data_IF_169999662422
#
_entry.id   IF_169999662422
#
_cell.length_a   1.000
_cell.length_b   1.000
_cell.length_c   1.000
_cell.angle_alpha   90.00
_cell.angle_beta   90.00
_cell.angle_gamma   90.00
#
_symmetry.space_group_name_H-M   'P 1'
#
loop_
_entity.id
_entity.type
_entity.pdbx_description
1 polymer ?
#
# COMPACT_ATOMS: atom_id res chain seq x y z
N UNK A 1 53.53 -9.07 35.01
CA UNK A 1 53.44 -7.56 34.88
C UNK A 1 52.46 -6.90 34.15
N UNK A 2 51.33 -7.26 34.33
CA UNK A 2 49.74 -6.62 33.46
C UNK A 2 49.78 -5.09 33.08
N UNK A 3 49.84 -4.69 31.35
CA UNK A 3 50.00 -3.43 31.44
C UNK A 3 48.75 -2.47 31.91
N UNK A 4 48.61 -1.78 32.17
CA UNK A 4 47.53 -0.55 32.52
C UNK A 4 46.81 -0.11 31.21
N UNK A 5 45.22 -1.05 30.98
CA UNK A 5 44.23 -0.07 29.77
C UNK A 5 44.29 1.39 30.05
N UNK A 6 44.63 2.15 28.74
CA UNK A 6 44.45 3.71 28.86
C UNK A 6 43.18 3.51 28.91
N UNK A 7 42.43 5.41 29.49
CA UNK A 7 41.32 5.49 30.30
C UNK A 7 40.42 5.94 28.51
N UNK A 8 39.57 5.23 29.00
CA UNK A 8 38.36 5.60 27.72
C UNK A 8 37.99 7.27 27.80
N UNK A 9 37.93 7.89 26.92
CA UNK A 9 37.67 9.21 26.35
C UNK A 9 35.84 9.04 26.56
N UNK A 10 35.68 10.40 27.12
CA UNK A 10 34.06 10.28 27.69
C UNK A 10 33.06 10.39 26.66
N UNK A 11 32.30 9.34 25.82
CA UNK A 11 31.39 9.67 24.59
C UNK A 11 30.91 11.10 24.52
N UNK A 12 30.50 11.56 23.47
CA UNK A 12 30.32 12.51 23.34
C UNK A 12 28.79 12.11 23.39
N UNK A 13 28.09 13.45 24.26
CA UNK A 13 26.25 13.78 24.31
C UNK A 13 26.14 13.03 22.69
N UNK A 14 25.27 12.08 22.53
CA UNK A 14 24.55 12.09 20.90
C UNK A 14 23.41 13.38 21.20
N UNK A 15 24.02 14.01 20.07
CA UNK A 15 23.01 15.23 19.65
C UNK A 15 21.30 14.78 19.81
N UNK A 16 20.21 15.37 19.96
CA UNK A 16 18.92 14.94 19.59
C UNK A 16 19.23 14.81 17.82
N UNK A 17 18.53 13.44 17.69
CA UNK A 17 18.60 13.26 15.94
C UNK A 17 17.54 14.14 16.02
N UNK A 18 17.74 15.46 14.82
CA UNK A 18 16.32 15.95 14.23
C UNK A 18 15.64 14.84 12.98
N UNK A 19 14.25 15.47 12.95
CA UNK A 19 13.58 14.43 11.97
C UNK A 19 14.35 13.44 10.68
N UNK A 20 13.90 12.19 10.85
CA UNK A 20 14.88 11.66 9.74
C UNK A 20 14.17 11.52 8.35
N UNK A 21 14.95 11.94 7.48
CA UNK A 21 14.40 11.76 5.90
C UNK A 21 13.70 10.42 5.47
N UNK A 22 12.75 10.37 4.67
CA UNK A 22 11.79 8.59 4.19
C UNK A 22 13.53 7.94 3.65
N UNK A 23 13.57 6.92 4.22
CA UNK A 23 14.11 5.79 3.01
C UNK A 23 13.93 5.12 2.55
N UNK A 24 14.79 4.80 1.40
CA UNK A 24 14.73 3.66 0.34
C UNK A 24 14.14 2.39 1.24
N UNK A 25 13.14 1.56 0.65
CA UNK A 25 12.89 0.06 0.98
C UNK A 25 13.68 -0.72 0.44
N UNK A 26 14.41 -1.75 0.55
CA UNK A 26 15.21 -3.07 -0.30
C UNK A 26 14.14 -3.62 -1.00
N UNK A 27 14.80 -3.57 -2.66
CA UNK A 27 13.62 -3.55 -3.85
C UNK A 27 13.73 -5.31 -3.60
N UNK A 28 14.45 -5.87 -3.07
CA UNK A 28 14.65 -7.82 -2.97
C UNK A 28 14.93 -7.96 -2.01
N UNK A 29 13.63 -9.38 -1.34
CA UNK A 29 13.90 -9.84 -0.02
C UNK A 29 14.13 -11.17 -0.40
N UNK A 30 15.19 -11.99 -0.50
CA UNK A 30 16.23 -13.51 -0.90
C UNK A 30 15.59 -14.05 -0.39
N UNK A 31 14.97 -14.01 1.24
CA UNK A 31 14.54 -15.00 1.97
C UNK A 31 13.43 -14.45 3.15
N UNK A 32 12.15 -14.97 3.64
CA UNK A 32 11.41 -14.30 4.74
C UNK A 32 10.54 -15.04 4.87
N UNK A 33 10.07 -15.10 6.68
CA UNK A 33 9.32 -16.32 6.85
C UNK A 33 8.27 -15.10 7.88
N UNK A 34 7.26 -16.07 8.07
CA UNK A 34 5.89 -15.95 8.49
C UNK A 34 5.12 -16.92 8.84
N UNK A 35 3.85 -16.89 10.34
CA UNK A 35 3.45 -18.14 10.36
C UNK A 35 2.89 -18.77 9.42
N UNK A 36 2.96 -19.95 8.78
CA UNK A 36 2.86 -21.03 7.93
C UNK A 36 3.04 -20.70 6.63
N UNK A 37 4.00 -19.46 6.78
CA UNK A 37 4.82 -19.30 5.07
C UNK A 37 6.00 -18.99 4.93
N UNK A 38 6.91 -19.22 4.07
CA UNK A 38 8.24 -18.63 3.43
C UNK A 38 7.86 -17.87 2.45
N UNK A 39 8.22 -16.65 2.23
CA UNK A 39 8.28 -15.99 0.92
C UNK A 39 9.70 -15.50 0.31
N UNK A 40 9.90 -14.75 -0.87
CA UNK A 40 10.70 -14.31 -1.26
C UNK A 40 10.03 -13.15 -2.09
N UNK A 41 11.06 -12.10 -2.36
CA UNK A 41 10.44 -11.18 -3.72
C UNK A 41 12.05 -10.85 -4.20
N UNK A 42 11.74 -10.85 -5.90
CA UNK A 42 12.47 -11.16 -6.59
C UNK A 42 12.54 -9.85 -8.00
N UNK A 43 13.47 -9.21 -8.88
CA UNK A 43 12.81 -8.97 -9.93
C UNK A 43 13.04 -7.34 -9.57
N UNK A 44 13.25 -6.72 -10.58
CA UNK A 44 13.93 -5.24 -10.34
C UNK A 44 12.85 -4.11 -10.75
N UNK A 45 12.17 -4.28 -11.53
CA UNK A 45 11.03 -3.00 -12.29
C UNK A 45 9.95 -3.82 -12.01
N UNK A 46 9.19 -5.33 -12.33
CA UNK A 46 8.19 -5.47 -11.75
C UNK A 46 8.58 -7.12 -10.97
N UNK A 47 8.80 -6.63 -9.42
CA UNK A 47 9.31 -8.19 -8.61
C UNK A 47 8.24 -9.05 -8.58
N UNK A 48 8.52 -10.01 -8.08
CA UNK A 48 7.40 -11.57 -8.37
C UNK A 48 7.82 -11.31 -6.49
N UNK A 49 6.47 -11.84 -5.95
CA UNK A 49 6.42 -12.35 -4.53
C UNK A 49 6.13 -13.81 -4.64
N UNK A 50 6.80 -14.95 -4.41
CA UNK A 50 7.20 -16.45 -4.00
C UNK A 50 6.27 -15.94 -2.65
N UNK A 51 4.86 -17.19 -2.50
CA UNK A 51 5.12 -17.36 -0.96
C UNK A 51 4.85 -19.25 -1.13
N UNK A 52 5.75 -19.92 -0.20
CA UNK A 52 5.89 -21.28 0.21
C UNK A 52 4.66 -21.78 1.23
N UNK A 53 3.09 -22.27 1.23
CA UNK A 53 2.66 -22.43 2.05
C UNK A 53 2.99 -23.30 2.76
N UNK A 54 3.01 -23.94 4.19
CA UNK A 54 3.05 -25.42 5.09
C UNK A 54 1.54 -25.79 4.91
N UNK A 55 0.29 -25.18 4.68
CA UNK A 55 -0.51 -25.57 4.82
C UNK A 55 -1.66 -25.52 6.01
N UNK A 56 -1.03 -24.98 7.06
CA UNK A 56 -1.35 -24.91 8.39
C UNK A 56 -2.05 -22.95 8.03
N UNK A 57 -1.53 -22.15 7.88
CA UNK A 57 -1.83 -20.47 7.53
C UNK A 57 -2.73 -20.50 6.34
N UNK A 58 -3.48 -20.27 5.97
CA UNK A 58 -3.96 -19.94 4.00
C UNK A 58 -3.45 -18.70 3.92
N UNK A 59 -3.49 -18.02 2.69
CA UNK A 59 -3.21 -16.60 2.12
C UNK A 59 -4.02 -15.92 1.34
N UNK A 60 -4.81 -14.97 1.70
CA UNK A 60 -5.63 -14.32 0.93
C UNK A 60 -5.28 -13.30 0.11
N UNK A 61 -5.99 -12.93 -0.86
CA UNK A 61 -5.64 -11.96 -1.82
C UNK A 61 -6.73 -11.14 -2.57
N UNK A 62 -6.04 -9.81 -3.83
CA UNK A 62 -6.84 -9.85 -4.82
C UNK A 62 -6.64 -11.03 -5.97
N UNK A 63 -7.85 -11.00 -6.70
CA UNK A 63 -8.08 -12.37 -7.72
C UNK A 63 -6.61 -12.09 -9.01
N UNK A 64 -6.61 -10.72 -9.20
CA UNK A 64 -6.25 -10.40 -10.38
C UNK A 64 -4.30 -10.47 -10.57
N UNK A 65 -3.70 -10.49 -9.27
CA UNK A 65 -2.73 -10.55 -8.60
C UNK A 65 -1.51 -11.61 -8.98
N UNK A 66 -1.93 -13.40 -9.07
CA UNK A 66 -1.61 -14.30 -9.48
C UNK A 66 -1.29 -14.56 -10.28
N UNK A 67 0.39 -14.95 -10.56
CA UNK A 67 0.92 -15.33 -11.80
C UNK A 67 0.73 -16.91 -11.75
N UNK A 68 1.08 -17.82 -11.17
CA UNK A 68 1.35 -19.05 -11.06
C UNK A 68 0.79 -19.71 -9.43
N UNK A 69 0.87 -20.57 -9.84
CA UNK A 69 0.64 -21.60 -8.66
C UNK A 69 0.49 -23.47 -8.82
N UNK A 70 0.82 -23.65 -7.41
CA UNK A 70 1.31 -25.44 -7.83
C UNK A 70 -0.12 -25.82 -7.74
N UNK A 71 -0.41 -26.71 -8.50
CA UNK A 71 -2.23 -27.26 -9.07
C UNK A 71 -2.70 -27.51 -7.64
N UNK A 72 -1.59 -28.34 -6.76
CA UNK A 72 -2.47 -28.45 -5.62
C UNK A 72 -2.59 -27.85 -4.37
N UNK A 73 -2.31 -26.58 -4.62
CA UNK A 73 -3.02 -25.32 -3.89
C UNK A 73 -4.83 -25.49 -4.36
N UNK A 74 -5.07 -25.43 -2.88
CA UNK A 74 -7.00 -25.32 -3.20
C UNK A 74 -7.18 -23.72 -2.89
N UNK A 75 -8.07 -22.87 -4.53
CA UNK A 75 -8.17 -21.79 -4.16
C UNK A 75 -9.50 -21.53 -3.72
N UNK A 76 -10.35 -20.87 -2.59
CA UNK A 76 -11.15 -20.54 -2.49
C UNK A 76 -11.90 -18.85 -2.33
N UNK A 77 -12.55 -18.97 -1.32
CA UNK A 77 -13.63 -18.03 -0.92
C UNK A 77 -13.12 -17.40 0.63
N UNK A 78 -12.30 -16.41 0.64
CA UNK A 78 -11.76 -15.68 1.94
C UNK A 78 -13.20 -15.23 2.45
N UNK A 79 -13.61 -15.64 3.44
CA UNK A 79 -15.11 -14.92 3.82
C UNK A 79 -14.70 -13.87 5.10
N UNK A 80 -15.07 -12.54 4.74
CA UNK A 80 -14.50 -11.23 5.35
C UNK A 80 -15.74 -10.70 6.07
N UNK A 81 -15.54 -10.15 6.89
CA UNK A 81 -16.20 -9.98 8.21
C UNK A 81 -17.28 -8.52 7.44
N UNK A 82 -18.23 -8.36 7.68
CA UNK A 82 -19.00 -7.33 7.21
C UNK A 82 -19.38 -7.43 5.86
N UNK A 83 -19.65 -8.03 5.53
CA UNK A 83 -20.09 -8.32 3.94
C UNK A 83 -20.98 -7.68 3.64
N UNK A 84 -22.16 -7.77 3.86
CA UNK A 84 -23.66 -6.61 3.68
C UNK A 84 -23.04 -5.23 3.57
N UNK A 85 -22.37 -4.63 4.36
CA UNK A 85 -21.54 -3.01 4.24
C UNK A 85 -21.03 -2.46 2.95
N UNK A 86 -20.34 -4.18 2.64
CA UNK A 86 -19.43 -3.61 1.08
C UNK A 86 -20.07 -4.16 0.10
N UNK A 87 -21.15 -4.44 0.38
CA UNK A 87 -22.32 -5.07 -0.92
C UNK A 87 -22.98 -3.75 -1.06
N UNK A 88 -23.35 -2.90 0.12
CA UNK A 88 -23.95 -1.55 0.04
C UNK A 88 -22.68 -0.43 -0.29
N UNK A 89 -21.87 -0.91 -0.36
CA UNK A 89 -20.86 -0.10 -0.87
C UNK A 89 -20.25 0.03 -2.41
N UNK A 90 -21.13 -1.04 -2.58
CA UNK A 90 -20.49 -1.36 -4.27
C UNK A 90 -19.18 -2.11 -4.71
N UNK A 91 -18.85 -2.45 -3.77
CA UNK A 91 -16.94 -3.56 -3.11
C UNK A 91 -17.47 -4.91 -3.47
N UNK A 92 -16.44 -5.39 -4.16
CA UNK A 92 -16.17 -6.95 -3.96
C UNK A 92 -16.52 -7.52 -2.09
N UNK A 93 -17.24 -8.46 -2.53
CA UNK A 93 -17.54 -9.13 -0.91
C UNK A 93 -17.00 -10.10 -0.32
N UNK A 94 -15.65 -10.60 -1.69
CA UNK A 94 -14.99 -11.46 -1.26
C UNK A 94 -13.80 -11.58 -1.81
N UNK A 95 -12.73 -11.62 -0.80
CA UNK A 95 -11.58 -12.03 -1.67
C UNK A 95 -10.77 -13.52 -2.15
N UNK A 96 -9.80 -13.89 -2.72
CA UNK A 96 -9.41 -15.06 -3.05
C UNK A 96 -8.63 -15.66 -1.94
N UNK A 97 -8.59 -16.79 -1.47
CA UNK A 97 -7.96 -17.60 -0.56
C UNK A 97 -7.35 -18.58 -1.35
N UNK A 98 -5.64 -18.91 -1.38
CA UNK A 98 -5.13 -20.15 -1.80
C UNK A 98 -4.80 -21.21 0.11
N UNK A 99 -4.97 -22.36 -0.08
CA UNK A 99 -5.41 -23.57 0.89
C UNK A 99 -4.15 -24.65 0.57
N UNK A 100 -3.62 -25.11 1.53
CA UNK A 100 -2.63 -26.69 1.67
C UNK A 100 -1.33 -25.85 1.17
N UNK A 101 -0.42 -27.34 1.21
CA UNK A 101 1.16 -27.66 1.07
C UNK A 101 1.53 -26.86 -0.24
N UNK A 102 2.33 -25.85 -0.40
CA UNK A 102 2.44 -25.32 -1.64
C UNK A 102 2.86 -24.12 -2.32
N UNK A 103 3.44 -23.61 -3.57
CA UNK A 103 4.07 -22.45 -4.07
C UNK A 103 2.72 -21.25 -4.61
N UNK A 104 2.67 -19.98 -4.49
CA UNK A 104 1.96 -19.38 -5.21
C UNK A 104 3.11 -18.01 -5.04
N UNK A 105 2.49 -17.51 -6.47
CA UNK A 105 3.35 -16.37 -6.83
C UNK A 105 2.27 -15.35 -7.36
N UNK A 106 2.48 -14.03 -6.95
CA UNK A 106 1.98 -12.75 -6.98
C UNK A 106 3.06 -11.49 -7.81
N UNK A 107 2.42 -10.75 -8.57
CA UNK A 107 2.80 -9.53 -9.29
C UNK A 107 2.47 -8.38 -9.47
N UNK A 108 2.20 -7.64 -9.48
CA UNK A 108 1.34 -6.39 -10.10
C UNK A 108 1.36 -6.09 -11.14
N UNK A 109 0.73 -5.03 -12.19
CA UNK A 109 0.91 -4.78 -13.48
C UNK A 109 1.37 -3.35 -13.71
N UNK A 110 2.07 -3.34 -12.77
CA UNK A 110 2.90 -1.77 -13.15
C UNK A 110 4.50 -1.69 -12.22
N UNK A 111 5.31 -1.18 -12.92
CA UNK A 111 6.76 -1.05 -12.06
C UNK A 111 6.64 -0.92 -10.66
N UNK A 112 7.74 -1.10 -9.70
CA UNK A 112 7.52 -0.79 -8.62
C UNK A 112 8.35 -1.76 -7.46
N UNK A 113 7.79 -1.72 -6.35
CA UNK A 113 8.54 -2.46 -5.28
C UNK A 113 7.69 -3.01 -4.56
N UNK A 114 7.62 -4.87 -4.32
CA UNK A 114 6.70 -4.97 -3.31
C UNK A 114 7.68 -5.29 -1.94
N UNK A 115 6.65 -5.20 -1.17
CA UNK A 115 7.58 -5.16 0.44
C UNK A 115 6.66 -5.82 1.17
N UNK A 116 6.91 -6.55 2.29
CA UNK A 116 6.50 -7.16 3.40
C UNK A 116 6.25 -6.33 4.72
N UNK A 117 4.96 -6.40 5.30
CA UNK A 117 4.63 -5.57 6.33
C UNK A 117 4.15 -6.49 7.60
N UNK A 118 5.47 -6.56 8.49
CA UNK A 118 5.09 -8.04 9.51
C UNK A 118 3.86 -6.70 10.44
N UNK A 119 3.13 -7.55 11.41
CA UNK A 119 2.04 -7.29 11.84
C UNK A 119 2.22 -7.98 13.41
N UNK A 120 2.32 -7.05 14.81
CA UNK A 120 2.70 -7.88 16.09
C UNK A 120 0.87 -7.97 15.98
N UNK A 121 0.88 -9.04 17.44
CA UNK A 121 -0.32 -8.26 17.89
C UNK A 121 -0.76 -7.38 18.30
N UNK A 122 -1.78 -6.77 18.43
CA UNK A 122 -2.25 -5.04 18.55
C UNK A 122 -2.24 -4.28 17.33
N UNK A 123 -1.40 -4.62 16.37
CA UNK A 123 -0.68 -3.57 15.37
C UNK A 123 -1.77 -4.20 14.32
N UNK A 124 -1.93 -2.46 13.70
CA UNK A 124 -2.88 -1.92 12.42
C UNK A 124 -2.51 -1.29 11.57
N UNK A 125 -2.55 -1.45 9.99
CA UNK A 125 -2.36 -0.66 9.34
C UNK A 125 -3.52 -0.34 8.00
N UNK A 126 -3.46 1.09 7.60
CA UNK A 126 -4.43 1.19 6.46
C UNK A 126 -3.19 1.34 5.38
N UNK A 127 -4.10 1.04 4.58
CA UNK A 127 -3.40 0.63 3.41
C UNK A 127 -4.69 1.44 2.00
N UNK A 128 -3.57 1.88 1.09
CA UNK A 128 -4.35 2.89 0.24
C UNK A 128 -5.03 2.05 -0.67
N UNK A 129 -5.90 2.12 -1.79
CA UNK A 129 -6.98 1.27 -2.52
C UNK A 129 -5.61 0.90 -3.90
N UNK A 130 -5.86 -0.47 -4.58
CA UNK A 130 -4.86 -0.98 -5.43
C UNK A 130 -3.55 -1.03 -4.94
N UNK A 131 -2.88 -1.35 -3.76
CA UNK A 131 -1.63 -1.11 -3.06
C UNK A 131 -1.65 -2.77 -2.70
N UNK A 132 -2.45 -3.47 -2.15
CA UNK A 132 -2.77 -4.69 -1.43
C UNK A 132 -2.25 -5.56 -2.06
N UNK A 133 -1.58 -6.82 -2.11
CA UNK A 133 -1.41 -7.90 -3.21
C UNK A 133 -1.84 -9.33 -2.07
N UNK A 134 -1.63 -9.54 -0.93
CA UNK A 134 -1.63 -10.33 -0.28
C UNK A 134 -1.19 -10.46 1.18
N UNK A 135 -1.92 -11.18 1.91
CA UNK A 135 -1.65 -11.64 3.58
C UNK A 135 -2.18 -12.44 4.03
N UNK A 136 -1.40 -12.74 4.97
CA UNK A 136 -1.49 -14.09 5.81
C UNK A 136 -2.87 -14.22 5.92
N UNK A 137 -3.61 -15.31 6.49
CA UNK A 137 -5.02 -15.86 6.74
C UNK A 137 -5.23 -15.54 8.55
N UNK A 138 -3.69 -15.37 9.03
CA UNK A 138 -3.93 -14.62 10.43
C UNK A 138 -4.21 -13.47 11.23
N UNK A 139 -4.36 -12.89 9.71
CA UNK A 139 -4.97 -11.03 9.45
C UNK A 139 -5.98 -11.21 9.95
N UNK A 140 -6.66 -10.05 10.80
CA UNK A 140 -8.00 -9.13 10.10
C UNK A 140 -8.07 -8.56 8.91
N UNK A 141 -8.92 -9.03 8.01
CA UNK A 141 -9.15 -7.42 7.44
C UNK A 141 -10.47 -6.65 6.78
N UNK A 142 -10.30 -5.71 6.65
CA UNK A 142 -11.72 -4.64 6.89
C UNK A 142 -11.29 -2.94 5.97
N UNK A 143 -12.21 -2.58 6.22
CA UNK A 143 -11.98 -0.95 4.92
C UNK A 143 -12.75 -0.18 5.55
N UNK A 144 -12.68 1.09 5.34
CA UNK A 144 -12.80 2.37 5.77
C UNK A 144 -12.99 3.16 4.45
N UNK A 145 -14.06 4.33 4.63
CA UNK A 145 -14.46 4.77 3.52
C UNK A 145 -14.22 6.40 4.04
N UNK A 146 -12.86 6.72 3.30
CA UNK A 146 -12.29 8.17 3.63
C UNK A 146 -13.86 9.06 3.10
N UNK A 147 -14.49 9.69 4.12
CA UNK A 147 -15.18 10.79 3.60
C UNK A 147 -14.18 12.23 3.80
N UNK A 148 -14.48 13.59 3.17
CA UNK A 148 -13.85 14.58 3.01
C UNK A 148 -13.44 15.08 1.68
N UNK A 149 -11.77 15.62 1.55
CA UNK A 149 -11.08 16.30 0.65
C UNK A 149 -11.05 15.33 -0.34
N UNK A 150 -11.47 13.95 -0.47
CA UNK A 150 -11.50 12.81 -1.56
C UNK A 150 -12.32 13.29 -2.58
N UNK A 151 -13.82 13.99 -2.00
CA UNK A 151 -14.45 14.36 -3.44
C UNK A 151 -13.86 15.35 -4.12
N UNK A 152 -13.00 16.10 -4.01
CA UNK A 152 -12.37 17.68 -4.42
C UNK A 152 -11.54 16.63 -5.12
N UNK A 153 -11.13 15.50 -5.05
CA UNK A 153 -9.27 15.07 -5.31
C UNK A 153 -9.65 14.02 -5.85
N UNK A 154 -10.67 13.16 -5.96
CA UNK A 154 -11.22 12.09 -6.80
C UNK A 154 -12.18 11.59 -7.14
N UNK A 155 -12.80 12.81 -7.25
CA UNK A 155 -14.53 12.92 -7.61
C UNK A 155 -15.68 12.21 -6.42
N UNK A 156 -16.39 12.30 -6.83
CA UNK A 156 -17.70 11.95 -5.85
C UNK A 156 -17.60 10.48 -5.19
N UNK A 157 -17.20 10.09 -5.68
CA UNK A 157 -17.11 8.16 -4.76
C UNK A 157 -16.29 8.01 -3.79
N UNK A 158 -15.94 9.20 -3.28
CA UNK A 158 -14.73 8.59 -2.22
C UNK A 158 -13.36 7.91 -2.47
N UNK A 159 -12.76 7.82 -1.57
CA UNK A 159 -11.33 7.10 -1.56
C UNK A 159 -11.79 6.07 -0.19
N UNK A 160 -11.45 4.63 -0.87
CA UNK A 160 -11.42 3.57 0.10
C UNK A 160 -10.30 3.47 0.87
N UNK A 161 -10.14 3.19 1.79
CA UNK A 161 -9.15 2.77 2.50
C UNK A 161 -9.16 1.05 3.41
N UNK A 162 -7.59 -0.16 2.83
CA UNK A 162 -7.89 -1.42 3.41
C UNK A 162 -7.44 -1.15 4.63
N UNK A 163 -8.02 -1.75 5.67
CA UNK A 163 -7.09 -2.07 7.09
C UNK A 163 -6.90 -3.52 7.33
N UNK A 164 -5.57 -3.42 7.58
CA UNK A 164 -5.13 -5.09 7.94
C UNK A 164 -4.67 -4.92 9.89
N UNK A 165 -5.36 -5.69 10.33
CA UNK A 165 -5.02 -5.51 11.97
C UNK A 165 -4.71 -7.21 12.36
N UNK A 166 -3.51 -7.42 13.18
CA UNK A 166 -3.37 -8.57 13.88
C UNK A 166 -4.01 -8.29 15.11
N UNK A 167 -4.91 -8.84 15.16
CA UNK A 167 -5.95 -9.20 16.45
C UNK A 167 -5.60 -10.22 17.78
N UNK A 168 -4.83 -11.27 17.34
CA UNK A 168 -4.68 -12.46 18.19
C UNK A 168 -2.92 -13.18 18.23
N UNK A 169 -3.05 -13.23 16.38
CA UNK A 169 -1.55 -13.73 15.91
C UNK A 169 -1.03 -13.01 15.13
N UNK A 170 0.49 -12.64 15.04
CA UNK A 170 1.28 -12.35 14.00
C UNK A 170 0.80 -12.43 12.73
N UNK A 171 1.30 -11.51 11.86
CA UNK A 171 0.82 -11.89 10.38
C UNK A 171 1.58 -10.89 9.35
N UNK A 172 1.63 -11.31 8.10
CA UNK A 172 2.50 -10.26 6.91
C UNK A 172 1.03 -9.94 5.97
N UNK A 173 1.22 -8.77 5.67
CA UNK A 173 0.62 -8.07 4.55
C UNK A 173 1.97 -7.88 3.57
N UNK A 174 1.50 -8.03 2.24
CA UNK A 174 2.63 -7.84 0.60
C UNK A 174 1.80 -7.00 0.18
N UNK A 175 2.51 -5.46 0.12
CA UNK A 175 2.54 -4.54 -0.64
C UNK A 175 2.95 -4.36 -2.27
N UNK A 176 2.27 -3.64 -2.79
CA UNK A 176 3.12 -3.03 -3.88
C UNK A 176 2.46 -1.48 -4.21
N UNK A 177 4.10 -0.67 -4.54
CA UNK A 177 4.38 0.75 -4.69
C UNK A 177 4.81 1.15 -5.82
N UNK A 178 4.16 1.78 -6.43
CA UNK A 178 4.66 2.31 -7.72
C UNK A 178 5.83 2.95 -7.70
N UNK A 179 6.65 2.98 -8.22
CA UNK A 179 8.10 3.10 -8.55
C UNK A 179 8.64 2.89 -7.32
N UNK A 180 9.39 3.47 -6.64
CA UNK A 180 10.45 2.96 -5.60
C UNK A 180 9.70 3.12 -4.60
N UNK A 181 9.99 2.57 -3.03
CA UNK A 181 9.18 2.95 -1.90
C UNK A 181 10.28 3.30 -1.16
N UNK A 182 9.56 4.30 -0.23
CA UNK A 182 10.39 4.69 0.73
C UNK A 182 8.74 4.67 2.18
N UNK A 183 10.08 4.75 3.08
CA UNK A 183 9.61 4.53 4.66
C UNK A 183 9.86 5.98 5.38
N UNK A 184 8.52 6.57 5.99
CA UNK A 184 9.13 7.41 6.60
C UNK A 184 8.31 7.23 8.35
N UNK A 185 9.31 7.45 9.28
CA UNK A 185 8.75 6.84 10.58
C UNK A 185 8.50 8.52 11.15
N UNK A 186 7.14 8.68 11.57
CA UNK A 186 7.11 10.20 12.60
C UNK A 186 7.80 9.71 14.18
N UNK A 187 7.64 10.65 14.41
CA UNK A 187 7.83 11.00 16.19
C UNK A 187 6.55 11.44 16.37
N UNK A 188 6.41 11.86 17.41
CA UNK A 188 4.83 11.64 18.30
C UNK A 188 5.06 13.65 17.86
N UNK A 189 3.56 13.96 17.46
CA UNK A 189 3.35 15.19 16.78
C UNK A 189 4.29 15.64 15.24
N UNK A 190 5.38 14.85 15.02
CA UNK A 190 5.35 14.80 13.52
C UNK A 190 5.25 15.25 12.59
N UNK A 191 5.45 16.18 11.15
CA UNK A 191 4.14 15.88 10.55
C UNK A 191 4.97 15.75 8.92
N UNK A 192 4.93 15.37 7.96
CA UNK A 192 4.94 15.19 6.90
C UNK A 192 4.04 15.78 5.69
N UNK A 193 3.67 16.37 4.49
CA UNK A 193 2.35 16.33 4.04
C UNK A 193 3.21 15.61 2.52
N UNK A 194 2.48 14.86 1.87
CA UNK A 194 2.52 13.78 1.06
C UNK A 194 1.20 14.11 0.24
N UNK A 195 1.65 14.27 -1.10
CA UNK A 195 1.15 14.21 -2.19
C UNK A 195 -0.18 13.44 -2.25
N UNK A 196 -1.39 13.18 -2.92
CA UNK A 196 -2.26 12.55 -2.71
C UNK A 196 -2.13 10.84 -3.09
N UNK A 197 -1.17 11.50 -3.84
CA UNK A 197 -1.26 9.44 -5.20
C UNK A 197 -0.06 8.63 -4.48
N UNK A 198 0.95 9.71 -3.93
CA UNK A 198 1.95 9.60 -3.10
C UNK A 198 2.41 8.50 -1.72
N UNK A 199 1.29 8.20 -1.20
CA UNK A 199 1.50 7.51 0.23
C UNK A 199 0.85 6.11 0.09
N UNK A 200 1.26 5.04 0.31
CA UNK A 200 0.81 3.64 0.39
C UNK A 200 0.20 3.34 1.13
N UNK A 201 0.34 2.95 2.76
CA UNK A 201 0.25 2.35 3.69
C UNK A 201 -0.10 3.63 4.92
N UNK A 202 -0.49 3.54 6.03
CA UNK A 202 0.01 4.32 7.11
C UNK A 202 -0.14 3.25 8.50
N UNK A 203 0.99 3.04 9.58
CA UNK A 203 -0.18 2.95 10.61
C UNK A 203 -1.30 3.31 11.09
N UNK A 204 -1.86 2.66 11.79
CA UNK A 204 -3.28 3.07 12.36
C UNK A 204 -3.06 4.05 13.52
N UNK A 205 -2.00 4.19 13.99
CA UNK A 205 -1.53 5.44 15.12
C UNK A 205 -1.36 6.80 14.55
N UNK A 206 -0.90 6.90 13.06
CA UNK A 206 -0.65 8.15 12.21
C UNK A 206 -1.94 8.52 12.01
N UNK A 207 -2.34 9.91 12.77
CA UNK A 207 -3.40 10.50 11.62
C UNK A 207 -3.26 10.92 10.47
N UNK A 208 -4.05 11.10 9.66
CA UNK A 208 -4.02 11.45 8.35
C UNK A 208 -5.04 12.51 8.22
N UNK A 209 -4.83 13.82 7.33
CA UNK A 209 -5.65 15.00 7.62
C UNK A 209 -5.12 15.73 5.96
N UNK A 210 -6.72 16.32 5.35
CA UNK A 210 -6.37 16.76 4.23
C UNK A 210 -5.79 18.33 4.96
N UNK A 211 -4.73 19.44 3.62
CA UNK A 211 -4.20 20.27 3.49
C UNK A 211 -4.50 20.69 2.01
N UNK A 212 -4.82 22.00 2.38
CA UNK A 212 -4.58 22.72 0.92
C UNK A 212 -3.67 24.17 1.28
N UNK A 213 -2.99 23.89 0.28
CA UNK A 213 -1.99 25.37 0.27
C UNK A 213 -3.11 26.25 -0.80
N UNK A 214 -3.46 27.53 -0.81
CA UNK A 214 -3.99 28.25 -1.40
C UNK A 214 -2.60 29.11 -2.33
N UNK A 215 -2.38 29.17 -3.66
CA UNK A 215 -1.36 30.23 -4.29
C UNK A 215 -1.77 31.45 -4.32
N UNK A 216 -1.92 32.14 -3.64
CA UNK A 216 -2.80 33.75 -3.73
C UNK A 216 -1.69 34.53 -4.81
N UNK A 217 -1.98 33.68 -5.62
CA UNK A 217 -0.99 34.73 -7.29
C UNK A 217 -2.02 35.69 -7.75
N UNK A 218 -2.06 36.62 -8.03
CA UNK A 218 -2.88 37.67 -8.64
C UNK A 218 -2.38 38.12 -9.70
N UNK A 219 -1.48 37.29 -10.62
CA UNK A 219 -0.83 37.56 -11.80
C UNK A 219 -1.44 36.46 -12.53
N UNK A 220 -1.47 34.87 -12.60
CA UNK A 220 -2.38 34.34 -13.49
C UNK A 220 -3.35 33.85 -12.96
N UNK A 221 -4.73 34.21 -13.88
CA UNK A 221 -6.12 33.68 -13.18
C UNK A 221 -6.47 32.33 -13.35
N UNK A 222 -5.24 31.57 -12.56
CA UNK A 222 -6.10 30.38 -12.68
C UNK A 222 -5.27 29.62 -11.13
N UNK A 223 -6.43 29.74 -9.84
CA UNK A 223 -5.84 29.61 -8.78
C UNK A 223 -5.90 28.21 -8.50
N UNK A 224 -4.37 27.72 -9.20
CA UNK A 224 -3.73 26.47 -8.52
C UNK A 224 -3.96 26.25 -6.97
N UNK A 225 -4.45 25.24 -6.86
CA UNK A 225 -4.65 24.81 -5.07
C UNK A 225 -3.69 23.77 -5.19
N UNK A 226 -2.71 23.32 -4.68
CA UNK A 226 -2.27 22.41 -4.09
C UNK A 226 -2.74 21.78 -2.58
N UNK A 227 -2.98 20.46 -3.20
CA UNK A 227 -3.99 19.77 -1.94
C UNK A 227 -2.80 18.86 -1.72
N UNK A 228 -2.48 18.33 -0.37
CA UNK A 228 -1.44 17.38 0.64
C UNK A 228 -2.71 16.14 1.10
N UNK A 229 -2.22 15.42 1.86
CA UNK A 229 -2.63 14.36 2.96
C UNK A 229 -1.21 14.69 4.26
N UNK A 230 -1.46 15.63 4.48
CA UNK A 230 -0.78 15.46 6.42
C UNK A 230 -0.82 14.26 6.91
N UNK A 231 0.35 14.13 7.55
CA UNK A 231 0.26 12.79 8.25
C UNK A 231 1.38 13.10 9.36
N UNK A 232 0.11 12.94 10.80
CA UNK A 232 0.97 13.22 11.98
C UNK A 232 1.25 11.69 12.62
N UNK A 233 2.58 12.18 13.13
CA UNK A 233 2.83 10.49 14.17
C UNK A 233 2.58 10.60 15.28
N UNK A 234 2.24 9.76 16.06
CA UNK A 234 3.78 8.68 16.08
C UNK A 234 3.24 7.48 14.83
N UNK A 235 4.23 6.34 14.47
CA UNK A 235 4.46 6.11 13.71
C UNK A 235 4.91 5.51 11.70
N UNK A 236 4.79 5.00 11.03
CA UNK A 236 5.14 5.09 9.89
C UNK A 236 4.22 5.12 8.68
N UNK A 237 4.52 5.47 7.74
CA UNK A 237 4.27 6.41 6.38
C UNK A 237 4.81 5.70 5.33
N UNK A 238 4.34 4.64 4.55
CA UNK A 238 4.83 3.91 3.22
C UNK A 238 4.71 5.41 2.25
N UNK A 239 5.57 5.42 1.20
CA UNK A 239 5.75 6.96 0.15
C UNK A 239 6.15 5.90 -1.01
N UNK A 240 5.39 6.34 -2.24
CA UNK A 240 6.19 6.04 -3.55
C UNK A 240 6.86 6.89 -4.56
N UNK A 241 7.00 6.79 -5.32
CA UNK A 241 7.83 7.49 -5.71
C UNK A 241 7.33 8.13 -7.49
N UNK A 242 6.45 7.59 -7.69
CA UNK A 242 5.52 7.29 -8.54
C UNK A 242 3.91 7.49 -8.43
N UNK A 243 3.65 8.54 -9.11
CA UNK A 243 1.79 8.88 -8.88
C UNK A 243 1.22 8.03 -10.12
N UNK A 244 0.13 7.20 -9.28
CA UNK A 244 -0.98 7.00 -9.81
C UNK A 244 -2.20 7.76 -10.02
N UNK A 245 -2.37 8.08 -10.73
CA UNK A 245 -3.74 8.77 -11.13
C UNK A 245 -4.69 7.88 -11.97
N UNK A 246 -6.25 7.69 -11.03
CA UNK A 246 -6.74 7.06 -12.20
C UNK A 246 -7.48 8.17 -12.54
N UNK A 247 -7.56 7.46 -14.41
CA UNK A 247 -8.30 8.32 -15.17
C UNK A 247 -9.48 8.37 -14.86
N UNK A 248 -9.91 9.95 -14.68
CA UNK A 248 -10.79 10.53 -14.60
C UNK A 248 -12.22 9.97 -15.68
N UNK A 249 -13.72 9.32 -14.82
CA UNK A 249 -13.99 9.38 -15.87
C UNK A 249 -14.82 9.57 -16.92
N UNK A 250 -14.84 11.18 -16.62
CA UNK A 250 -14.42 12.19 -18.19
C UNK A 250 -13.37 12.31 -18.93
N UNK A 251 -12.71 11.40 -19.13
CA UNK A 251 -11.91 11.62 -20.29
C UNK A 251 -12.04 10.53 -20.99
N UNK A 252 -13.40 9.52 -21.01
CA UNK A 252 -13.64 8.64 -21.92
C UNK A 252 -14.83 8.92 -22.48
N UNK A 253 -15.36 9.98 -22.47
CA UNK A 253 -16.59 10.72 -23.13
C UNK A 253 -16.06 11.32 -24.36
N UNK A 254 -15.47 11.35 -24.77
CA UNK A 254 -14.74 12.15 -25.99
C UNK A 254 -13.64 12.10 -27.48
N UNK A 255 -13.94 10.58 -27.14
CA UNK A 255 -13.14 10.12 -28.18
C UNK A 255 -14.42 8.84 -29.17
N UNK A 256 -15.06 9.18 -29.25
CA UNK A 256 -16.40 8.13 -30.20
C UNK A 256 -16.74 9.50 -31.21
N UNK A 257 -16.01 10.27 -31.47
CA UNK A 257 -16.94 10.63 -32.81
C UNK A 257 -15.79 11.48 -33.68
N UNK A 258 -15.01 10.54 -34.57
CA UNK A 258 -14.54 11.28 -35.92
C UNK A 258 -14.27 9.67 -36.43
N UNK A 259 -15.33 9.10 -37.03
CA UNK A 259 -14.88 8.19 -38.38
C UNK A 259 -14.99 8.74 -39.61
N UNK A 260 -14.02 8.62 -40.06
CA UNK A 260 -14.00 9.85 -41.38
C UNK A 260 -14.23 8.56 -42.68
N UNK A 261 -14.83 7.46 -42.51
CA UNK A 261 -15.32 6.46 -43.36
C UNK A 261 -16.49 6.00 -43.44
N UNK A 262 -17.74 7.01 -43.50
CA UNK A 262 -19.09 6.83 -42.94
C UNK A 262 -19.52 7.76 -45.04
N UNK A 263 -19.12 6.65 -46.13
CA UNK A 263 -19.83 7.34 -47.14
C UNK A 263 -19.11 6.92 -48.58
N UNK A 264 -19.51 5.55 -48.44
CA UNK A 264 -19.10 5.02 -50.23
C UNK A 264 -19.80 3.80 -49.74
N UNK A 265 -21.25 3.37 -50.00
CA UNK A 265 -22.04 2.08 -50.24
C UNK A 265 -22.94 3.00 -50.46
N UNK A 266 -24.01 3.26 -51.68
CA UNK A 266 -25.44 3.42 -52.00
C UNK A 266 -25.09 3.23 -53.22
N UNK A 267 -25.40 2.47 -53.95
CA UNK A 267 -25.69 2.22 -55.17
C UNK A 267 -25.94 0.62 -55.51
#
# INVERSE_FOLDING_TARGET
MSTPQPPQSPQSPQQPQGPQPPFLLPTQIPEGQAPGVRYRIQGELVPVLHIWLDGQVPVFFEHHVVLWKNPQLTIGIHQMKGAFKRLVAGMPIYMTEARGPGEIAFSRDGAGHVFPIHLQPGQAIEVREHQFLAATGTLDYGFTRQKGIANMLFGSTGFFVDRFAALQYEGVVWLHGYGNVFEKILAPGEQIDVEPGGWIYRDESVRMDPTVYGLKTGIFGGAGQLVFNRFTGPGRVGIQSMYYHLPSSEEGGQQAQSSPFGGLFNN
#
